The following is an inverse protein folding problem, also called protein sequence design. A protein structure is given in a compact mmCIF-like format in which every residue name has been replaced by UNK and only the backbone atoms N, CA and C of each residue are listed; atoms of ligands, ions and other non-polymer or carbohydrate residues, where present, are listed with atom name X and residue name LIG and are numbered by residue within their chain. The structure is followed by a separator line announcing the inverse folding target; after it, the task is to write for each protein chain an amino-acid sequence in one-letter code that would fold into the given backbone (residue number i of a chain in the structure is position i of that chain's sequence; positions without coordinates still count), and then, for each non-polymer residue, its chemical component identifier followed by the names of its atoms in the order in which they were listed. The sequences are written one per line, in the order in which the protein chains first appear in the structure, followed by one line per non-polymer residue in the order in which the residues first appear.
data_IF_966346947474
#
_entry.id   IF_966346947474
#
_cell.length_a   1.000
_cell.length_b   1.000
_cell.length_c   1.000
_cell.angle_alpha   90.00
_cell.angle_beta   90.00
_cell.angle_gamma   90.00
#
_symmetry.space_group_name_H-M   'P 1'
#
loop_
_entity.id
_entity.type
_entity.pdbx_description
1 polymer ?
#
# COMPACT_ATOMS: atom_id res chain seq x y z
N UNK A 1 29.30 16.70 1.68
CA UNK A 1 29.00 15.19 1.41
C UNK A 1 27.82 14.83 1.72
N UNK A 2 26.78 15.42 0.91
CA UNK A 2 24.99 14.55 0.91
C UNK A 2 25.12 13.41 1.22
N UNK A 3 24.52 13.15 2.51
CA UNK A 3 24.11 11.64 2.82
C UNK A 3 23.35 11.40 2.05
N UNK A 4 23.39 9.84 1.16
CA UNK A 4 22.24 9.53 0.21
C UNK A 4 20.84 9.28 1.33
N UNK A 5 19.99 9.53 0.78
CA UNK A 5 18.87 9.43 1.33
C UNK A 5 18.54 8.27 1.42
N UNK A 6 18.24 7.60 3.12
CA UNK A 6 17.77 6.02 3.32
C UNK A 6 17.11 5.65 2.14
N UNK A 7 17.86 4.52 1.50
CA UNK A 7 17.13 3.36 0.42
C UNK A 7 15.70 3.09 1.01
N UNK A 8 14.27 3.45 0.53
CA UNK A 8 13.27 2.93 1.27
C UNK A 8 13.12 1.26 1.36
N UNK A 9 13.21 0.81 2.77
CA UNK A 9 12.87 -0.13 2.74
C UNK A 9 11.15 -1.03 2.49
N UNK A 10 10.37 -0.06 2.10
CA UNK A 10 9.41 -0.42 1.89
C UNK A 10 8.38 0.88 0.97
N UNK A 11 7.74 0.17 0.29
CA UNK A 11 6.93 1.51 -0.64
C UNK A 11 5.23 1.24 -0.82
N UNK A 12 4.64 2.07 -0.22
CA UNK A 12 3.01 1.79 -0.06
C UNK A 12 2.77 2.30 -1.40
N UNK A 13 1.99 2.10 -2.77
CA UNK A 13 1.71 2.32 -3.65
C UNK A 13 -0.11 2.53 -3.74
N UNK A 14 -0.91 3.67 -3.46
CA UNK A 14 -2.26 3.73 -3.78
C UNK A 14 -2.80 3.12 -5.26
N UNK A 15 -3.07 2.29 -4.86
CA UNK A 15 -4.09 1.65 -6.40
C UNK A 15 -5.43 1.64 -5.76
N UNK A 16 -6.03 1.25 -7.29
CA UNK A 16 -7.95 1.18 -7.23
C UNK A 16 -8.09 -0.34 -7.76
N UNK A 17 -9.46 -0.97 -8.49
CA UNK A 17 -9.62 -1.83 -8.94
C UNK A 17 -9.75 -1.07 -10.47
N UNK A 18 -9.32 -0.63 -10.79
CA UNK A 18 -9.57 0.60 -11.78
C UNK A 18 -8.48 0.56 -12.51
N UNK A 19 -8.29 1.25 -13.85
CA UNK A 19 -6.11 1.51 -14.57
C UNK A 19 -6.06 2.82 -14.20
N UNK A 20 -6.87 3.72 -13.71
CA UNK A 20 -6.42 5.08 -12.76
C UNK A 20 -4.70 5.25 -12.26
N UNK A 21 -4.66 3.94 -11.42
CA UNK A 21 -3.62 4.05 -10.63
C UNK A 21 -2.22 3.48 -11.43
N UNK A 22 -2.34 2.90 -13.12
CA UNK A 22 -1.24 2.00 -13.63
C UNK A 22 0.24 2.81 -13.39
N UNK A 23 0.07 4.28 -13.45
CA UNK A 23 1.37 5.19 -13.53
C UNK A 23 1.92 4.92 -12.02
N UNK A 24 1.30 4.98 -11.03
CA UNK A 24 1.29 5.03 -9.43
C UNK A 24 2.13 3.65 -9.33
N UNK A 25 1.43 2.69 -9.59
CA UNK A 25 2.08 1.27 -9.71
C UNK A 25 3.37 1.27 -10.60
N UNK A 26 3.61 1.37 -11.93
CA UNK A 26 4.81 1.32 -12.99
C UNK A 26 6.29 2.20 -11.94
N UNK A 27 5.36 3.36 -11.18
CA UNK A 27 6.04 4.20 -10.83
C UNK A 27 7.22 3.33 -9.14
N UNK A 28 6.01 2.61 -8.64
CA UNK A 28 6.12 1.81 -7.53
C UNK A 28 7.60 0.99 -7.82
N UNK A 29 7.13 0.37 -9.16
CA UNK A 29 7.94 -1.17 -9.53
C UNK A 29 9.38 -1.05 -9.95
N UNK A 30 9.17 0.45 -10.38
CA UNK A 30 10.45 1.02 -10.79
C UNK A 30 11.77 1.67 -9.95
N UNK A 31 11.04 2.17 -8.51
CA UNK A 31 11.84 2.86 -7.24
C UNK A 31 12.33 1.29 -6.75
N UNK A 32 11.40 0.34 -7.10
CA UNK A 32 11.24 -1.21 -6.18
C UNK A 32 12.88 -1.73 -6.74
N UNK A 33 12.50 -2.13 -8.22
CA UNK A 33 14.30 -2.65 -8.93
C UNK A 33 14.88 -1.48 -9.10
N UNK A 34 15.19 -0.19 -8.51
CA UNK A 34 16.03 0.33 -8.38
C UNK A 34 16.66 -0.33 -6.99
N UNK A 35 16.12 0.34 -6.15
CA UNK A 35 16.39 0.06 -4.15
C UNK A 35 16.71 -1.01 -3.88
N UNK A 36 15.50 -2.21 -4.26
CA UNK A 36 15.04 -3.66 -3.71
C UNK A 36 14.39 -3.66 -2.63
N UNK A 37 13.36 -2.35 -2.87
CA UNK A 37 12.23 -2.58 -1.82
C UNK A 37 11.24 -2.97 -1.67
N UNK A 38 10.54 -3.47 -0.84
CA UNK A 38 9.24 -3.60 -0.77
C UNK A 38 8.32 -3.09 -1.20
N UNK A 39 7.23 -3.18 -2.19
CA UNK A 39 6.13 -2.59 -2.57
C UNK A 39 4.76 -3.24 -1.85
N UNK A 40 4.18 -2.26 -1.57
CA UNK A 40 2.93 -2.86 -0.77
C UNK A 40 1.65 -2.12 -1.58
N UNK A 41 0.65 -2.84 -2.30
CA UNK A 41 -0.36 -2.15 -2.90
C UNK A 41 -1.55 -2.00 -2.31
N UNK A 42 -1.80 -0.74 -2.09
CA UNK A 42 -2.57 -0.27 -0.45
C UNK A 42 -4.34 0.03 -1.87
N UNK A 43 -5.12 -0.87 -1.67
CA UNK A 43 -6.21 -0.50 -2.41
C UNK A 43 -7.85 0.36 -1.73
N UNK A 44 -7.67 1.47 -2.16
CA UNK A 44 -8.75 2.75 -1.80
C UNK A 44 -9.93 2.10 -1.78
N UNK A 45 -10.27 0.94 -2.81
CA UNK A 45 -11.75 0.47 -3.14
C UNK A 45 -11.76 -0.38 -1.84
N UNK A 46 -11.08 -0.88 -0.64
CA UNK A 46 -11.26 -1.89 0.05
C UNK A 46 -12.48 -2.09 0.56
N UNK A 47 -12.78 -0.82 1.09
CA UNK A 47 -13.86 -0.35 1.66
C UNK A 47 -15.26 -0.38 1.52
N UNK A 48 -15.25 -0.56 -0.39
CA UNK A 48 -16.19 -0.28 -0.77
C UNK A 48 -17.06 -2.01 -1.53
N UNK A 49 -16.26 -2.53 -1.35
CA UNK A 49 -16.81 -3.98 -2.00
C UNK A 49 -17.32 -4.69 -0.64
N UNK A 50 -18.87 -4.59 -0.43
CA UNK A 50 -19.40 -5.78 0.14
C UNK A 50 -18.54 -7.33 0.00
N UNK A 51 -17.97 -7.76 1.47
CA UNK A 51 -17.86 -9.52 1.30
C UNK A 51 -19.13 -10.25 0.69
N UNK A 52 -19.52 -10.09 -0.22
CA UNK A 52 -20.46 -10.73 -1.17
C UNK A 52 -20.35 -12.38 -0.52
N UNK A 53 -20.59 -12.70 0.70
CA UNK A 53 -21.06 -13.55 1.00
C UNK A 53 -20.06 -14.83 1.84
N UNK A 54 -19.84 -16.08 2.48
CA UNK A 54 -19.39 -15.89 3.94
C UNK A 54 -18.01 -17.01 3.60
N UNK A 55 -17.21 -15.95 4.62
CA UNK A 55 -15.21 -16.46 4.86
C UNK A 55 -15.93 -18.21 4.66
N UNK A 56 -14.66 -18.62 4.76
CA UNK A 56 -15.34 -20.08 5.33
C UNK A 56 -15.11 -20.02 6.67
N UNK A 57 -16.34 -20.46 7.53
CA UNK A 57 -16.10 -20.66 9.19
C UNK A 57 -14.51 -20.36 9.97
N UNK A 58 -14.09 -21.41 9.55
CA UNK A 58 -12.38 -21.03 9.95
C UNK A 58 -11.83 -19.87 10.44
N UNK A 59 -12.69 -18.67 9.63
CA UNK A 59 -12.02 -17.28 9.98
C UNK A 59 -12.36 -16.35 11.37
N UNK A 60 -13.21 -17.27 12.38
CA UNK A 60 -13.26 -16.78 13.62
C UNK A 60 -13.38 -18.23 14.67
N UNK A 61 -12.40 -18.51 14.76
CA UNK A 61 -11.89 -19.82 15.83
C UNK A 61 -10.86 -19.55 16.28
N UNK A 62 -11.20 -18.89 17.76
CA UNK A 62 -10.16 -18.83 19.02
C UNK A 62 -8.93 -18.99 18.92
N UNK A 63 -8.23 -17.39 19.19
CA UNK A 63 -6.99 -17.65 19.49
C UNK A 63 -5.42 -17.57 19.09
N UNK A 64 -5.58 -16.53 18.34
CA UNK A 64 -4.49 -16.26 17.65
C UNK A 64 -4.69 -15.06 16.19
N UNK A 65 -4.75 -13.69 16.53
CA UNK A 65 -4.73 -12.80 15.56
C UNK A 65 -3.30 -12.73 14.67
N UNK A 66 -3.41 -13.21 13.98
CA UNK A 66 -2.05 -12.73 12.75
C UNK A 66 -2.96 -14.58 11.63
N UNK A 67 -3.76 -14.68 10.69
CA UNK A 67 -3.43 -15.11 9.92
C UNK A 67 -3.83 -15.25 8.46
N UNK A 68 -4.22 -13.79 8.18
CA UNK A 68 -4.05 -13.14 6.86
C UNK A 68 -2.98 -11.83 7.77
N UNK A 69 -1.48 -11.97 7.42
CA UNK A 69 -0.21 -11.63 7.36
C UNK A 69 -0.90 -10.19 6.64
N UNK A 70 -0.33 -8.74 7.06
CA UNK A 70 -0.67 -7.49 6.57
C UNK A 70 -0.19 -7.17 5.36
N UNK A 71 -0.21 -8.11 4.66
CA UNK A 71 0.53 -8.55 3.17
C UNK A 71 -0.24 -9.15 2.77
N UNK A 72 -0.96 -9.13 1.91
CA UNK A 72 -1.70 -10.58 0.44
C UNK A 72 -1.11 -10.76 -0.41
N UNK A 73 -0.81 -11.99 -0.54
CA UNK A 73 -0.43 -12.52 -1.97
C UNK A 73 -1.39 -12.39 -2.97
N UNK A 74 -1.27 -12.67 -4.40
CA UNK A 74 -1.91 -12.74 -5.54
C UNK A 74 -3.25 -13.86 -5.12
N UNK A 75 -3.27 -14.79 -4.45
CA UNK A 75 -4.07 -16.06 -4.43
C UNK A 75 -4.69 -15.41 -2.83
N UNK A 76 -4.40 -15.12 -2.13
CA UNK A 76 -5.07 -14.41 -1.27
C UNK A 76 -6.18 -13.25 -1.32
N UNK A 77 -5.27 -12.38 -2.02
CA UNK A 77 -6.20 -11.42 -3.36
C UNK A 77 -7.20 -11.88 -3.78
N UNK A 78 -7.44 -12.70 -4.44
CA UNK A 78 -8.51 -13.68 -5.53
C UNK A 78 -9.38 -14.14 -4.50
N UNK A 79 -8.60 -14.86 -3.42
CA UNK A 79 -9.81 -15.54 -2.75
C UNK A 79 -11.05 -14.23 -1.70
N UNK A 80 -10.17 -12.85 -1.36
CA UNK A 80 -10.83 -11.71 -1.21
C UNK A 80 -11.68 -11.09 -2.16
N UNK A 81 -12.13 -11.73 -3.27
CA UNK A 81 -12.33 -11.67 -4.19
C UNK A 81 -11.83 -9.87 -4.87
N UNK A 82 -10.64 -9.29 -4.88
CA UNK A 82 -9.84 -8.57 -5.33
C UNK A 82 -8.76 -8.96 -6.50
N UNK A 83 -9.21 -9.59 -7.62
CA UNK A 83 -8.93 -9.97 -9.09
C UNK A 83 -8.12 -8.99 -9.42
N UNK A 84 -8.37 -7.82 -9.95
CA UNK A 84 -7.58 -6.54 -10.26
C UNK A 84 -6.24 -6.68 -9.24
N UNK A 85 -6.72 -6.49 -7.98
CA UNK A 85 -5.18 -5.93 -7.26
C UNK A 85 -4.53 -7.04 -7.64
N UNK A 86 -4.60 -8.07 -7.29
CA UNK A 86 -4.11 -10.08 -7.12
C UNK A 86 -3.47 -10.31 -8.76
N UNK A 87 -3.65 -9.32 -9.57
CA UNK A 87 -3.15 -9.37 -11.03
C UNK A 87 -1.89 -8.69 -10.91
N UNK A 88 -2.06 -7.06 -10.76
CA UNK A 88 -1.57 -5.96 -10.38
C UNK A 88 0.27 -6.92 -9.79
N UNK A 89 -0.04 -7.31 -8.11
CA UNK A 89 0.78 -8.03 -7.62
C UNK A 89 1.37 -9.04 -8.16
N UNK A 90 0.81 -10.07 -8.95
CA UNK A 90 1.44 -10.96 -9.82
C UNK A 90 2.24 -10.53 -10.87
N UNK A 91 1.76 -9.15 -11.69
CA UNK A 91 2.37 -8.90 -12.49
C UNK A 91 3.70 -8.31 -11.92
N UNK A 92 3.66 -7.59 -10.78
CA UNK A 92 5.04 -6.99 -9.98
C UNK A 92 5.91 -8.09 -9.66
N UNK A 93 5.70 -8.79 -9.35
CA UNK A 93 6.54 -10.64 -9.01
C UNK A 93 7.36 -11.15 -9.93
N UNK A 94 6.83 -11.17 -11.28
CA UNK A 94 6.94 -11.31 -12.41
C UNK A 94 8.12 -10.24 -12.81
N UNK A 95 8.24 -9.28 -12.55
CA UNK A 95 9.74 -8.75 -12.93
C UNK A 95 10.49 -8.15 -11.81
N UNK A 96 10.28 -9.44 -10.66
CA UNK A 96 11.31 -9.41 -9.72
C UNK A 96 10.74 -8.59 -8.31
N UNK A 97 10.23 -7.64 -8.10
CA UNK A 97 9.76 -7.13 -7.40
C UNK A 97 8.97 -7.87 -6.05
N UNK A 98 9.78 -7.84 -4.53
CA UNK A 98 8.60 -7.83 -3.60
C UNK A 98 7.17 -7.54 -3.51
N UNK A 99 6.04 -7.67 -4.34
CA UNK A 99 5.04 -6.86 -4.04
C UNK A 99 4.18 -7.62 -3.25
N UNK A 100 2.67 -7.33 -2.61
CA UNK A 100 1.97 -7.61 -2.09
C UNK A 100 0.79 -6.81 -1.91
N UNK A 101 -0.19 -6.95 -1.61
CA UNK A 101 -1.57 -5.75 -1.44
C UNK A 101 -1.93 -5.62 -0.23
N UNK A 102 -2.52 -4.86 0.55
CA UNK A 102 -3.70 -4.58 2.01
C UNK A 102 -4.79 -4.20 1.19
N UNK A 103 -5.72 -4.84 2.26
CA UNK A 103 -7.07 -3.77 2.12
C UNK A 103 -7.76 -3.50 3.08
N UNK A 104 -7.38 -1.94 3.44
CA UNK A 104 -7.72 -1.56 4.18
C UNK A 104 -9.60 -1.07 4.87
N UNK A 105 -9.14 -1.29 6.13
CA UNK A 105 -11.03 -1.11 6.73
C UNK A 105 -11.31 0.52 6.55
N UNK A 106 -10.29 1.61 6.43
CA UNK A 106 -10.91 2.74 5.81
C UNK A 106 -9.42 3.19 4.45
N UNK A 107 -10.10 3.91 3.64
CA UNK A 107 -9.65 4.31 2.74
C UNK A 107 -8.94 5.90 2.93
N UNK A 108 -8.45 5.95 3.82
CA UNK A 108 -8.39 7.63 4.32
C UNK A 108 -6.96 7.44 4.74
N UNK A 109 -6.65 9.38 4.78
CA UNK A 109 -5.53 9.97 4.79
C UNK A 109 -4.49 8.94 6.04
N UNK A 110 -5.06 9.07 7.19
CA UNK A 110 -4.78 8.39 9.26
C UNK A 110 -4.69 7.01 8.55
N UNK A 111 -4.90 6.39 7.89
CA UNK A 111 -5.27 4.56 8.12
C UNK A 111 -3.94 4.56 7.08
N UNK A 112 -3.83 5.21 5.81
CA UNK A 112 -2.59 4.96 5.39
C UNK A 112 -1.30 5.32 5.64
N UNK A 113 -1.40 6.39 6.28
CA UNK A 113 -0.33 6.88 7.08
C UNK A 113 -0.08 6.00 8.01
N UNK A 114 -0.98 5.79 8.97
CA UNK A 114 -0.69 4.49 10.21
C UNK A 114 -0.36 3.59 9.63
N UNK A 115 -0.85 3.12 8.25
CA UNK A 115 0.15 1.20 7.93
C UNK A 115 1.40 1.64 7.25
N UNK A 116 1.64 2.80 6.30
CA UNK A 116 2.98 3.14 6.20
C UNK A 116 4.32 3.38 7.54
N UNK A 117 3.68 3.71 8.31
CA UNK A 117 4.22 3.52 9.68
C UNK A 117 4.81 2.71 10.33
N UNK A 118 3.50 1.79 10.50
CA UNK A 118 3.75 0.38 11.13
C UNK A 118 4.42 -0.41 10.46
N UNK A 119 4.58 -0.15 8.90
CA UNK A 119 5.56 -1.01 8.71
C UNK A 119 7.06 -0.48 7.47
N UNK A 120 7.00 0.40 8.32
CA UNK A 120 8.39 1.53 8.06
C UNK A 120 8.43 1.58 6.75
N UNK A 121 7.38 1.83 6.05
CA UNK A 121 7.49 2.70 4.96
C UNK A 121 7.75 4.47 4.47
N UNK A 122 9.02 3.97 3.92
CA UNK A 122 9.56 5.40 3.85
C UNK A 122 8.66 6.33 2.60
N UNK A 123 8.29 5.89 1.83
CA UNK A 123 7.92 6.11 0.30
C UNK A 123 6.38 5.97 0.36
N UNK A 124 5.17 6.94 -0.03
CA UNK A 124 3.81 6.49 0.09
C UNK A 124 3.56 7.17 -1.41
N UNK A 125 3.17 6.33 -3.10
CA UNK A 125 3.46 7.11 -4.05
C UNK A 125 1.31 7.14 -4.41
N UNK A 126 0.83 8.18 -4.78
CA UNK A 126 -0.46 8.39 -4.57
C UNK A 126 -0.39 9.12 -5.97
N UNK A 127 -1.65 9.34 -6.46
CA UNK A 127 -1.89 9.78 -8.27
C UNK A 127 -2.08 10.97 -7.67
N UNK A 128 -1.51 12.11 -8.65
CA UNK A 128 -1.92 13.43 -8.52
C UNK A 128 -3.26 14.10 -8.92
N UNK A 129 -4.01 12.74 -9.19
CA UNK A 129 -5.51 13.43 -9.50
C UNK A 129 -5.93 13.50 -7.54
N UNK A 130 -5.58 12.58 -6.87
CA UNK A 130 -5.98 12.65 -5.72
C UNK A 130 -5.49 13.78 -4.87
N UNK A 131 -5.34 15.21 -4.86
CA UNK A 131 -4.92 16.15 -4.44
C UNK A 131 -5.54 16.49 -2.90
N UNK A 132 -6.60 16.29 -2.43
CA UNK A 132 -7.27 16.11 -1.18
C UNK A 132 -6.38 14.79 -0.06
N UNK A 133 -6.53 13.79 -0.05
CA UNK A 133 -5.33 12.80 -0.08
C UNK A 133 -3.66 13.27 0.35
N UNK A 134 -3.23 13.50 -0.92
CA UNK A 134 -1.94 13.96 -0.83
C UNK A 134 -1.77 15.52 0.05
N UNK A 135 -2.89 16.37 0.26
CA UNK A 135 -2.94 17.31 0.76
C UNK A 135 -2.97 16.53 2.39
N UNK A 136 -3.99 15.55 2.70
CA UNK A 136 -3.91 15.27 4.08
C UNK A 136 -2.87 14.77 4.88
N UNK A 137 -2.26 13.87 3.91
CA UNK A 137 -1.08 12.80 3.92
C UNK A 137 0.31 13.46 4.33
N UNK A 138 0.31 14.94 3.60
CA UNK A 138 1.29 16.21 3.89
C UNK A 138 1.27 16.66 4.85
N UNK A 139 -0.13 17.39 5.80
CA UNK A 139 -0.45 17.44 6.77
C UNK A 139 0.14 16.34 8.04
N UNK A 140 -0.50 15.20 7.67
CA UNK A 140 0.00 14.25 8.66
C UNK A 140 1.47 14.10 9.14
N UNK A 141 2.55 14.13 7.41
CA UNK A 141 3.76 14.07 7.38
C UNK A 141 4.69 15.43 8.23
N UNK A 142 3.94 16.37 8.03
CA UNK A 142 4.27 17.76 8.97
C UNK A 142 4.19 18.11 10.00
N UNK A 143 3.03 17.35 10.73
CA UNK A 143 2.23 17.42 12.37
C UNK A 143 3.63 16.28 12.87
N UNK A 144 4.68 17.58 13.12
CA UNK A 144 5.94 16.93 14.18
C UNK A 144 5.24 15.91 15.28
N UNK A 145 5.77 15.21 14.80
CA UNK A 145 6.24 13.55 15.86
C UNK A 145 7.12 14.15 16.75
N UNK A 146 6.68 14.41 17.83
CA UNK A 146 7.97 14.73 18.95
C UNK A 146 8.90 13.79 19.05
N UNK A 147 8.96 12.68 18.97
CA UNK A 147 9.41 11.11 19.05
C UNK A 147 10.73 10.86 17.46
N UNK A 148 10.38 11.44 16.54
CA UNK A 148 10.65 11.17 14.98
C UNK A 148 10.98 10.11 14.16
N UNK A 149 9.80 9.24 14.99
CA UNK A 149 9.59 8.28 14.59
C UNK A 149 9.36 8.04 12.47
N UNK A 150 8.45 9.02 12.36
CA UNK A 150 7.60 8.79 11.12
C UNK A 150 8.29 10.00 9.94
N UNK A 151 9.33 9.66 9.12
CA UNK A 151 10.05 10.32 7.84
C UNK A 151 9.26 9.69 6.51
N UNK A 152 7.91 9.71 6.71
CA UNK A 152 6.97 9.26 5.54
C UNK A 152 7.05 10.62 4.36
N UNK A 153 7.70 10.18 2.86
CA UNK A 153 7.88 10.85 2.14
C UNK A 153 6.75 10.56 1.21
N UNK A 154 5.53 11.45 0.68
CA UNK A 154 4.50 11.71 -0.13
C UNK A 154 4.77 12.38 -1.47
N UNK A 155 4.72 10.93 -2.67
CA UNK A 155 5.53 11.61 -3.52
C UNK A 155 3.84 12.14 -5.10
N UNK A 156 3.76 12.71 -5.52
CA UNK A 156 2.36 12.41 -6.54
C UNK A 156 3.39 12.25 -7.57
N UNK A 157 2.03 10.87 -8.43
CA UNK A 157 2.46 10.59 -9.22
C UNK A 157 1.78 10.93 -10.55
N UNK A 158 2.03 11.66 -11.78
CA UNK A 158 1.08 12.39 -12.66
C UNK A 158 0.68 10.75 -13.38
N UNK A 159 -0.76 10.82 -13.83
CA UNK A 159 -1.17 10.10 -14.89
C UNK A 159 -0.45 9.66 -15.96
#
# INVERSE_FOLDING_TARGET
MTDPLPRPAAIVAVTSDDASHAAVVKRAAAVAQTAGSTVILWDRDAPTSPLESPLPTDWSGDGEQQQFGDRLGPNDLVAAGREPVARQVGELRRTGVDAWGWLPAKSDAESLAAYAADHQADLVLVSADDADLIADLRDLADRDDPAGRHRIRVEAVPA
#
